data_IF_332596369156
#
_entry.id   IF_332596369156
#
_cell.length_a   1.000
_cell.length_b   1.000
_cell.length_c   1.000
_cell.angle_alpha   90.00
_cell.angle_beta   90.00
_cell.angle_gamma   90.00
#
_symmetry.space_group_name_H-M   'P 1'
#
loop_
_entity.id
_entity.type
_entity.pdbx_description
1 polymer ?
#
# COMPACT_ATOMS: atom_id res chain seq x y z
N UNK A 1 16.39 11.86 26.23
CA UNK A 1 15.49 11.33 24.88
C UNK A 1 13.96 10.76 25.23
N UNK A 2 12.48 11.51 24.08
CA UNK A 2 12.07 11.41 24.63
C UNK A 2 11.19 9.84 24.35
N UNK A 3 10.39 9.38 25.37
CA UNK A 3 9.78 7.99 25.26
C UNK A 3 8.99 7.52 24.05
N UNK A 4 9.25 6.99 23.75
CA UNK A 4 8.34 6.12 22.18
C UNK A 4 7.27 5.41 23.24
N UNK A 5 6.09 6.64 22.57
CA UNK A 5 5.15 6.39 22.94
C UNK A 5 4.46 5.19 22.58
N UNK A 6 3.88 3.91 23.36
CA UNK A 6 3.50 2.26 22.31
C UNK A 6 1.95 2.77 21.95
N UNK A 7 2.12 2.62 20.54
CA UNK A 7 0.44 3.26 20.08
C UNK A 7 -0.62 2.07 20.14
N UNK A 8 -0.05 1.08 20.38
CA UNK A 8 -0.63 0.07 21.01
C UNK A 8 -0.23 -0.95 21.91
N UNK A 9 -0.85 -2.59 22.16
CA UNK A 9 -0.49 -3.27 22.94
C UNK A 9 -0.53 -4.68 22.17
N UNK A 10 -1.67 -4.54 20.75
CA UNK A 10 -1.40 -5.77 20.28
C UNK A 10 -0.33 -5.95 19.50
N UNK A 11 -0.12 -7.41 19.21
CA UNK A 11 0.79 -7.73 18.38
C UNK A 11 0.85 -6.93 16.66
N UNK A 12 1.49 -7.28 15.86
CA UNK A 12 1.29 -7.28 14.31
C UNK A 12 1.16 -8.63 13.45
N UNK A 13 0.59 -9.00 12.78
CA UNK A 13 -0.01 -7.53 11.40
C UNK A 13 -0.69 -6.96 12.11
N UNK A 14 -0.99 -5.22 11.90
CA UNK A 14 -1.73 -4.21 12.37
C UNK A 14 -3.11 -4.27 11.26
N UNK A 15 -2.86 -4.28 9.86
CA UNK A 15 -2.64 -4.49 8.72
C UNK A 15 -3.43 -6.15 8.38
N UNK A 16 -4.69 -6.31 8.49
CA UNK A 16 -5.09 -7.77 8.52
C UNK A 16 -5.37 -8.65 7.40
N UNK A 17 -5.91 -7.61 6.31
CA UNK A 17 -6.69 -7.70 4.92
C UNK A 17 -6.65 -6.91 4.31
N UNK A 18 -6.54 -6.83 3.13
CA UNK A 18 -6.52 -6.07 2.00
C UNK A 18 -7.98 -6.34 0.69
N UNK A 19 -9.00 -5.95 0.47
CA UNK A 19 -9.61 -6.36 -0.38
C UNK A 19 -9.75 -5.32 -1.78
N UNK A 20 -9.96 -5.57 -2.76
CA UNK A 20 -10.19 -4.85 -3.69
C UNK A 20 -11.81 -4.86 -3.47
N UNK A 21 -12.69 -3.37 -3.88
CA UNK A 21 -13.70 -3.01 -3.92
C UNK A 21 -14.11 -2.90 -5.34
N UNK A 22 -15.00 -3.63 -6.52
CA UNK A 22 -15.23 -3.97 -7.69
C UNK A 22 -15.88 -2.75 -8.16
N UNK A 23 -16.96 -2.00 -7.38
CA UNK A 23 -17.78 -1.28 -7.53
C UNK A 23 -16.92 0.35 -7.32
N UNK A 24 -15.77 0.52 -7.00
CA UNK A 24 -14.74 1.51 -6.91
C UNK A 24 -13.87 1.41 -8.24
N UNK A 25 -14.58 0.84 -8.95
CA UNK A 25 -13.23 0.47 -10.56
C UNK A 25 -13.55 1.48 -11.68
N UNK A 26 -13.01 2.04 -12.11
CA UNK A 26 -13.24 2.49 -13.21
C UNK A 26 -13.49 2.55 -14.07
N UNK A 27 -12.63 1.65 -14.65
CA UNK A 27 -11.72 1.29 -15.65
C UNK A 27 -11.44 -0.03 -15.88
N UNK A 28 -11.78 -1.16 -16.01
CA UNK A 28 -10.64 -2.28 -16.03
C UNK A 28 -9.72 -2.75 -17.19
N UNK A 29 -9.85 -2.16 -18.03
CA UNK A 29 -9.17 -2.03 -19.39
C UNK A 29 -7.64 -1.04 -19.44
N UNK A 30 -7.71 -0.61 -18.21
CA UNK A 30 -7.03 0.44 -18.27
C UNK A 30 -5.70 0.37 -16.70
N UNK A 31 -5.02 0.49 -16.54
CA UNK A 31 -3.80 1.06 -15.49
C UNK A 31 -4.71 1.42 -14.55
N UNK A 32 -4.43 1.07 -13.38
CA UNK A 32 -3.88 -0.30 -12.58
C UNK A 32 -4.92 -1.42 -12.35
N UNK A 33 -5.60 -1.15 -12.99
CA UNK A 33 -6.94 -2.30 -12.86
C UNK A 33 -6.64 -3.74 -13.69
N UNK A 34 -6.12 -3.01 -15.09
CA UNK A 34 -5.84 -3.86 -15.82
C UNK A 34 -4.19 -5.12 -15.30
N UNK A 35 -3.58 -4.90 -14.45
CA UNK A 35 -2.38 -5.16 -14.13
C UNK A 35 -2.90 -7.17 -13.98
N UNK A 36 -2.00 -8.05 -14.17
CA UNK A 36 -2.35 -9.41 -14.44
C UNK A 36 -2.90 -9.87 -12.61
N UNK A 37 -2.57 -9.23 -11.37
CA UNK A 37 -2.74 -9.32 -10.16
C UNK A 37 -4.52 -8.79 -9.89
N UNK A 38 -5.13 -8.58 -10.75
CA UNK A 38 -6.48 -7.98 -10.45
C UNK A 38 -7.09 -8.40 -11.67
N UNK A 39 -6.79 -9.49 -12.75
CA UNK A 39 -7.41 -10.50 -13.93
C UNK A 39 -9.07 -10.69 -13.32
N UNK A 40 -9.15 -11.52 -12.53
CA UNK A 40 -10.29 -11.95 -11.91
C UNK A 40 -11.22 -10.91 -11.02
N UNK A 41 -10.89 -9.47 -11.88
CA UNK A 41 -12.10 -8.54 -11.13
C UNK A 41 -12.03 -8.65 -9.53
N UNK A 42 -11.63 -9.43 -8.57
CA UNK A 42 -11.59 -9.68 -7.14
C UNK A 42 -10.51 -9.81 -6.96
N UNK A 43 -9.84 -9.41 -5.68
CA UNK A 43 -8.82 -9.43 -4.69
C UNK A 43 -8.95 -9.06 -3.30
N UNK A 44 -8.46 -10.28 -3.29
CA UNK A 44 -7.88 -10.65 -1.60
C UNK A 44 -6.60 -10.83 -1.09
N UNK A 45 -6.41 -9.86 -0.22
CA UNK A 45 -4.72 -10.64 0.37
C UNK A 45 -4.80 -10.47 1.73
N UNK A 46 -4.22 -11.27 2.31
CA UNK A 46 -4.97 -11.60 4.10
C UNK A 46 -3.01 -11.52 4.76
N UNK A 47 -3.09 -10.76 5.51
CA UNK A 47 -1.42 -10.71 6.08
C UNK A 47 -1.71 -11.53 7.50
N UNK A 48 -1.17 -12.79 7.53
CA UNK A 48 -0.79 -13.61 8.28
C UNK A 48 0.33 -13.99 9.32
N UNK A 49 1.44 -13.00 8.80
CA UNK A 49 2.60 -12.43 9.33
C UNK A 49 2.62 -11.45 9.57
N UNK A 50 3.77 -10.64 10.36
CA UNK A 50 4.23 -9.34 10.39
C UNK A 50 5.04 -9.14 9.93
N UNK A 51 5.51 -9.91 8.86
CA UNK A 51 6.61 -10.58 8.25
C UNK A 51 6.13 -11.02 6.64
N UNK A 52 5.46 -10.05 5.48
CA UNK A 52 5.26 -10.62 4.24
C UNK A 52 5.96 -10.32 3.10
N UNK A 53 6.24 -11.24 2.24
CA UNK A 53 6.96 -11.07 0.80
C UNK A 53 6.26 -11.76 0.00
N UNK A 54 6.20 -10.87 -0.93
CA UNK A 54 5.10 -10.62 -2.41
C UNK A 54 6.29 -10.92 -3.35
N UNK A 55 5.93 -12.12 -3.67
CA UNK A 55 7.09 -12.58 -5.01
C UNK A 55 6.28 -12.86 -6.12
N UNK A 56 6.87 -12.59 -7.69
CA UNK A 56 6.04 -13.11 -8.59
C UNK A 56 6.89 -12.58 -10.10
N UNK A 57 6.89 -12.58 -11.03
CA UNK A 57 7.53 -11.98 -12.66
C UNK A 57 7.07 -10.85 -12.33
N UNK A 58 7.89 -10.17 -13.56
CA UNK A 58 7.76 -8.81 -13.81
C UNK A 58 6.42 -8.30 -14.32
N UNK A 59 6.34 -7.27 -13.97
CA UNK A 59 5.11 -6.58 -14.32
C UNK A 59 3.76 -7.14 -14.06
N UNK A 60 3.23 -8.19 -12.96
CA UNK A 60 2.66 -8.08 -12.39
C UNK A 60 1.23 -7.74 -11.58
N UNK A 61 2.36 -6.26 -10.95
CA UNK A 61 1.69 -5.03 -10.22
C UNK A 61 1.90 -5.46 -8.81
N UNK A 62 3.25 -6.26 -8.53
CA UNK A 62 3.83 -6.67 -6.85
C UNK A 62 4.08 -4.71 -6.78
N UNK A 63 4.90 -3.98 -7.16
CA UNK A 63 5.42 -2.53 -7.18
C UNK A 63 4.01 -1.44 -6.79
N UNK A 64 3.25 -1.70 -7.55
CA UNK A 64 1.89 -1.00 -7.78
C UNK A 64 1.03 -1.65 -6.40
N UNK A 65 0.60 -2.76 -6.30
CA UNK A 65 0.17 -3.41 -4.67
C UNK A 65 0.87 -2.42 -3.92
N UNK A 66 2.29 -2.93 -3.38
CA UNK A 66 2.76 -1.96 -2.24
C UNK A 66 2.56 -0.69 -2.48
N UNK A 67 2.66 0.31 -3.54
CA UNK A 67 2.28 1.74 -3.43
C UNK A 67 1.04 2.03 -2.44
N UNK A 68 -0.02 1.24 -3.34
CA UNK A 68 -1.51 1.36 -3.10
C UNK A 68 -1.15 0.79 -0.94
N UNK A 69 -1.14 -0.58 -0.85
CA UNK A 69 -0.73 -0.30 0.22
C UNK A 69 -0.33 1.20 1.03
N UNK A 70 0.74 1.48 0.55
CA UNK A 70 1.33 2.90 1.42
C UNK A 70 0.68 3.78 1.62
N UNK A 71 -0.21 3.92 0.58
CA UNK A 71 -1.24 5.32 0.24
C UNK A 71 -2.46 5.06 1.52
N UNK A 72 -2.56 3.76 1.29
CA UNK A 72 -4.08 2.81 2.31
C UNK A 72 -3.17 3.47 3.90
N UNK A 73 -2.13 3.20 4.07
CA UNK A 73 -1.84 3.72 5.70
C UNK A 73 -1.71 4.59 5.62
N UNK A 74 -1.32 5.69 5.16
CA UNK A 74 -1.44 7.09 4.65
C UNK A 74 -0.03 7.58 4.95
N UNK A 75 0.95 6.83 4.04
CA UNK A 75 2.35 7.66 3.84
C UNK A 75 2.34 8.29 2.50
N UNK A 76 3.32 9.30 2.18
CA UNK A 76 3.19 9.94 0.92
C UNK A 76 3.64 9.40 0.23
N UNK A 77 3.64 10.05 -1.39
CA UNK A 77 4.57 9.31 -2.43
C UNK A 77 6.12 9.03 -2.50
N UNK A 78 6.68 9.83 -1.79
CA UNK A 78 7.80 9.88 -1.74
C UNK A 78 8.64 8.80 -0.32
N UNK A 79 7.59 8.17 -0.02
CA UNK A 79 7.69 7.61 1.04
C UNK A 79 8.38 8.33 2.68
N UNK A 80 8.69 7.00 3.55
CA UNK A 80 9.49 7.88 4.63
C UNK A 80 8.57 8.06 6.01
N UNK A 81 8.86 8.46 6.73
CA UNK A 81 7.71 8.85 7.84
C UNK A 81 6.35 9.81 7.46
N UNK A 82 5.45 9.88 8.07
CA UNK A 82 4.13 10.54 8.04
C UNK A 82 4.39 11.73 8.01
N UNK A 83 4.39 12.71 7.23
CA UNK A 83 4.45 14.36 6.98
C UNK A 83 5.93 14.29 6.32
N UNK A 84 6.58 13.39 6.04
CA UNK A 84 7.58 13.65 5.41
C UNK A 84 7.39 14.06 3.77
N UNK A 85 7.82 15.45 3.41
CA UNK A 85 7.64 15.90 1.64
C UNK A 85 9.04 15.75 1.60
N UNK A 86 9.45 15.12 0.69
CA UNK A 86 10.83 15.34 0.25
C UNK A 86 10.44 16.79 -1.07
N UNK A 87 11.42 17.16 -1.14
CA UNK A 87 11.38 18.37 -2.19
C UNK A 87 11.78 17.54 -3.61
N UNK A 88 11.21 17.53 -4.55
CA UNK A 88 10.95 17.31 -6.07
C UNK A 88 11.42 15.76 -6.28
N UNK A 89 10.47 14.76 -6.60
CA UNK A 89 10.58 13.30 -7.28
C UNK A 89 9.10 13.43 -7.92
N UNK A 90 8.55 14.51 -8.79
CA UNK A 90 6.62 14.00 -8.87
C UNK A 90 6.74 12.87 -10.24
N UNK A 91 7.64 12.48 -10.52
CA UNK A 91 7.65 11.70 -11.87
C UNK A 91 7.79 10.23 -11.91
N UNK A 92 7.49 9.55 -10.59
CA UNK A 92 7.67 8.32 -10.63
C UNK A 92 6.50 7.70 -9.51
N UNK A 93 5.78 7.92 -8.75
CA UNK A 93 4.86 7.38 -8.41
C UNK A 93 3.73 8.41 -9.63
N UNK A 94 3.52 7.48 -10.47
CA UNK A 94 2.25 7.21 -11.51
C UNK A 94 0.82 7.38 -10.52
N UNK A 95 -0.13 8.10 -10.95
CA UNK A 95 -1.69 8.46 -10.57
C UNK A 95 -2.38 7.23 -9.72
N UNK A 96 -1.94 6.47 -10.51
CA UNK A 96 -1.78 4.63 -10.15
C UNK A 96 -2.05 3.91 -8.98
N UNK A 97 -0.95 4.40 -8.13
CA UNK A 97 -1.03 3.78 -6.94
C UNK A 97 -1.64 4.50 -6.10
N UNK A 98 -2.28 5.49 -6.47
CA UNK A 98 -3.24 6.21 -5.59
C UNK A 98 -4.85 5.71 -5.72
N UNK A 99 -4.88 5.99 -7.44
CA UNK A 99 -5.86 5.44 -7.79
C UNK A 99 -6.44 3.97 -7.64
N UNK A 100 -5.55 3.41 -7.09
CA UNK A 100 -5.27 1.79 -6.55
C UNK A 100 -5.88 1.85 -5.53
N UNK A 101 -5.44 2.75 -4.51
CA UNK A 101 -5.65 2.71 -3.31
C UNK A 101 -7.24 3.26 -2.65
N UNK A 102 -7.24 4.03 -3.50
CA UNK A 102 -8.56 4.27 -3.45
C UNK A 102 -10.00 3.46 -4.09
N UNK A 103 -9.54 2.28 -4.53
CA UNK A 103 -10.38 0.99 -4.98
C UNK A 103 -10.08 -0.48 -3.78
N UNK A 104 -8.87 0.10 -3.27
CA UNK A 104 -8.72 -1.19 -1.86
C UNK A 104 -9.11 -0.39 -0.73
N UNK A 105 -10.04 -1.39 0.20
CA UNK A 105 -10.17 -1.69 1.56
C UNK A 105 -9.26 -2.45 2.26
N UNK A 106 -8.40 -1.73 3.27
CA UNK A 106 -7.70 -2.51 4.25
C UNK A 106 -8.26 -2.31 5.70
N UNK A 107 -8.07 -3.60 6.43
CA UNK A 107 -8.79 -4.37 7.74
C UNK A 107 -7.96 -4.21 8.65
N UNK A 108 -7.80 -3.31 9.70
CA UNK A 108 -7.21 -3.40 10.47
C UNK A 108 -7.60 -3.57 12.04
N UNK A 109 -6.10 -3.58 12.64
CA UNK A 109 -6.30 -4.70 13.97
C UNK A 109 -4.98 -3.89 15.10
N UNK A 110 -4.67 -2.77 15.74
CA UNK A 110 -5.58 -1.37 15.08
C UNK A 110 -4.91 -1.02 13.97
N UNK A 111 -5.18 0.45 13.31
CA UNK A 111 -4.52 1.12 12.04
C UNK A 111 -3.56 1.74 12.55
N UNK A 112 -2.24 1.43 12.52
CA UNK A 112 -1.02 1.78 12.92
C UNK A 112 -0.33 2.52 11.29
N UNK A 113 -0.51 4.26 11.97
CA UNK A 113 0.41 4.51 10.63
C UNK A 113 1.84 5.20 11.45
N UNK A 114 2.00 4.87 12.27
CA UNK A 114 3.58 5.52 12.62
C UNK A 114 4.15 4.37 12.21
N UNK A 115 5.24 4.98 11.25
CA UNK A 115 5.93 3.40 10.82
C UNK A 115 6.67 4.49 9.35
N UNK A 116 7.46 3.44 8.66
CA UNK A 116 8.66 3.97 7.13
C UNK A 116 7.95 3.55 6.17
N UNK A 117 7.92 4.04 4.96
CA UNK A 117 7.37 3.39 3.79
C UNK A 117 8.63 3.69 3.08
N UNK A 118 9.33 2.77 2.61
CA UNK A 118 10.94 2.20 2.18
C UNK A 118 10.55 2.08 0.69
N UNK A 119 10.84 2.58 -0.48
CA UNK A 119 10.77 2.87 -1.70
C UNK A 119 12.35 2.45 -2.13
N UNK A 120 12.23 1.41 -3.29
CA UNK A 120 13.51 0.96 -3.96
C UNK A 120 13.94 2.31 -4.76
N UNK A 121 13.72 3.66 -5.03
CA UNK A 121 14.35 4.30 -6.19
C UNK A 121 14.33 5.93 -4.49
N UNK A 122 14.44 5.88 -3.49
CA UNK A 122 14.01 7.02 -2.92
C UNK A 122 15.49 6.96 -1.82
N UNK A 123 16.20 6.19 -2.25
CA UNK A 123 17.73 6.19 -1.49
C UNK A 123 19.06 7.08 -2.29
#
# INVERSE_FOLDING_TARGET
>A
MAARKQLTRLKAPYLKRILLEPSRVADWDKYPWNLPIFRDREFEFEFASAITIIVGENGTGKSTLLEAIGALAGYDEAGGGKGYRPVDHSIAIDKSGAALADTLRGHWLPKVTAGWFFRAESF
#
